data_IF_060600656922
#
_entry.id   IF_060600656922
#
_cell.length_a   1.000
_cell.length_b   1.000
_cell.length_c   1.000
_cell.angle_alpha   90.00
_cell.angle_beta   90.00
_cell.angle_gamma   90.00
#
_symmetry.space_group_name_H-M   'P 1'
#
loop_
_entity.id
_entity.type
_entity.pdbx_description
1 polymer ?
#
# COMPACT_ATOMS: atom_id res chain seq x y z
N UNK A 1 -10.96 -16.19 -19.46
CA UNK A 1 -9.93 -16.34 -18.93
C UNK A 1 -10.42 -16.84 -17.10
N UNK A 2 -9.07 -18.19 -16.59
CA UNK A 2 -9.67 -18.18 -15.52
C UNK A 2 -8.67 -17.80 -14.30
N UNK A 3 -8.91 -17.01 -13.53
CA UNK A 3 -8.60 -16.39 -12.03
C UNK A 3 -8.46 -17.19 -10.77
N UNK A 4 -7.52 -17.52 -10.34
CA UNK A 4 -7.87 -18.06 -8.86
C UNK A 4 -7.59 -16.99 -8.09
N UNK A 5 -8.38 -16.96 -6.92
CA UNK A 5 -8.56 -16.31 -5.65
C UNK A 5 -8.37 -17.05 -4.50
N UNK A 6 -6.99 -16.96 -3.57
CA UNK A 6 -6.55 -17.68 -2.64
C UNK A 6 -6.63 -17.02 -1.22
N UNK A 7 -6.70 -17.63 -0.40
CA UNK A 7 -6.35 -17.29 1.22
C UNK A 7 -6.87 -17.61 2.69
N UNK A 8 -6.21 -17.99 3.73
CA UNK A 8 -7.12 -18.78 4.58
C UNK A 8 -8.59 -17.44 4.73
N UNK A 9 -9.69 -18.31 5.53
CA UNK A 9 -10.44 -17.51 6.19
C UNK A 9 -10.07 -16.25 6.68
N UNK A 10 -11.10 -15.02 6.60
CA UNK A 10 -10.67 -13.73 7.58
C UNK A 10 -10.03 -13.21 6.29
N UNK A 11 -9.26 -13.51 5.38
CA UNK A 11 -8.28 -12.82 4.73
C UNK A 11 -8.56 -11.55 3.73
N UNK A 12 -9.95 -12.13 3.51
CA UNK A 12 -10.93 -11.01 2.80
C UNK A 12 -10.97 -11.25 0.98
N UNK A 13 -10.34 -12.41 0.77
CA UNK A 13 -10.60 -13.56 -0.48
C UNK A 13 -12.02 -12.96 -1.01
N UNK A 14 -13.41 -12.81 -0.15
CA UNK A 14 -14.47 -12.79 -0.49
C UNK A 14 -14.75 -11.27 -0.96
N UNK A 15 -14.54 -10.63 -0.54
CA UNK A 15 -14.66 -8.91 -0.44
C UNK A 15 -13.78 -8.99 -1.69
N UNK A 16 -12.40 -9.68 -1.88
CA UNK A 16 -11.93 -9.14 -3.02
C UNK A 16 -12.69 -9.61 -4.65
N UNK A 17 -13.54 -10.85 -4.04
CA UNK A 17 -14.32 -11.33 -5.27
C UNK A 17 -15.74 -10.19 -5.51
N UNK A 18 -16.04 -9.90 -4.69
CA UNK A 18 -16.88 -8.72 -4.60
C UNK A 18 -16.67 -7.24 -5.40
N UNK A 19 -15.34 -6.79 -5.09
CA UNK A 19 -15.36 -6.01 -5.95
C UNK A 19 -15.21 -6.28 -7.22
N UNK A 20 -14.60 -7.52 -7.63
CA UNK A 20 -14.44 -7.94 -8.57
C UNK A 20 -16.17 -8.41 -9.72
N UNK A 21 -16.71 -8.34 -9.12
CA UNK A 21 -18.08 -8.67 -9.55
C UNK A 21 -18.37 -6.89 -9.59
N UNK A 22 -18.30 -5.72 -8.78
CA UNK A 22 -18.84 -4.86 -8.55
C UNK A 22 -17.99 -3.74 -9.74
N UNK A 23 -17.12 -4.25 -10.11
CA UNK A 23 -16.40 -3.41 -11.45
C UNK A 23 -16.72 -3.90 -12.72
N UNK A 24 -17.64 -5.10 -12.35
CA UNK A 24 -18.16 -5.62 -13.72
C UNK A 24 -19.67 -5.04 -13.96
N UNK A 25 -19.84 -4.68 -12.56
CA UNK A 25 -21.57 -4.20 -12.70
C UNK A 25 -21.61 -2.53 -12.89
N UNK A 26 -20.52 -2.10 -12.68
CA UNK A 26 -19.84 -0.95 -13.15
C UNK A 26 -19.20 -0.62 -14.88
N UNK A 27 -18.80 -1.28 -14.89
CA UNK A 27 -17.71 -1.05 -16.09
C UNK A 27 -19.04 -1.11 -17.48
N UNK A 28 -18.69 -0.16 -18.45
CA UNK A 28 -19.18 -0.18 -19.58
C UNK A 28 -19.74 -0.80 -20.19
N UNK A 29 -19.07 -2.41 -20.65
CA UNK A 29 -19.62 -3.16 -21.08
C UNK A 29 -19.67 -4.49 -19.68
N UNK A 30 -20.75 -4.07 -19.47
CA UNK A 30 -21.41 -5.47 -17.91
C UNK A 30 -21.20 -7.11 -18.97
N UNK A 31 -21.00 -8.16 -18.38
CA UNK A 31 -21.09 -9.23 -18.96
C UNK A 31 -22.40 -9.83 -17.79
N UNK A 32 -22.83 -10.80 -17.97
CA UNK A 32 -23.80 -11.74 -16.70
C UNK A 32 -23.04 -12.38 -16.17
N UNK A 33 -23.36 -12.22 -14.79
CA UNK A 33 -22.08 -12.86 -14.18
C UNK A 33 -22.77 -13.68 -13.30
N UNK A 34 -22.71 -14.94 -12.90
CA UNK A 34 -22.91 -15.93 -12.14
C UNK A 34 -22.39 -16.52 -10.93
N UNK A 35 -22.98 -16.20 -9.72
CA UNK A 35 -21.83 -16.81 -8.57
C UNK A 35 -23.06 -17.45 -7.46
N UNK A 36 -22.27 -18.31 -6.78
CA UNK A 36 -22.78 -18.98 -5.65
C UNK A 36 -21.98 -18.66 -3.88
N UNK A 37 -21.90 -17.38 -4.35
CA UNK A 37 -21.15 -16.51 -2.89
C UNK A 37 -22.66 -16.48 -2.37
N UNK A 38 -22.83 -16.63 -0.94
CA UNK A 38 -24.06 -16.16 -0.37
C UNK A 38 -23.79 -14.98 -0.01
N UNK A 39 -25.00 -14.32 0.28
CA UNK A 39 -25.49 -12.81 1.33
C UNK A 39 -24.99 -11.45 0.20
N UNK A 40 -25.12 -11.74 -1.25
CA UNK A 40 -24.84 -10.54 -2.19
C UNK A 40 -26.10 -9.95 -2.33
N UNK A 41 -25.95 -8.48 -2.69
CA UNK A 41 -26.90 -7.96 -3.26
C UNK A 41 -27.18 -8.29 -4.88
N UNK A 42 -27.66 -8.94 -5.43
CA UNK A 42 -27.71 -9.82 -6.56
C UNK A 42 -28.49 -8.47 -7.79
N UNK A 43 -29.31 -7.57 -7.20
CA UNK A 43 -29.89 -6.79 -7.99
C UNK A 43 -28.40 -5.30 -8.21
N UNK A 44 -28.38 -4.76 -6.96
CA UNK A 44 -27.45 -3.70 -6.66
C UNK A 44 -25.86 -3.96 -7.79
N UNK A 45 -25.67 -5.62 -7.56
CA UNK A 45 -24.68 -6.25 -8.31
C UNK A 45 -24.69 -6.70 -9.54
N UNK A 46 -25.65 -6.44 -10.59
CA UNK A 46 -26.18 -7.26 -11.59
C UNK A 46 -26.11 -8.59 -12.40
N UNK A 47 -25.87 -9.08 -10.89
CA UNK A 47 -25.47 -10.96 -11.17
C UNK A 47 -26.46 -11.56 -10.79
N UNK A 48 -26.28 -13.10 -10.73
CA UNK A 48 -27.41 -13.78 -10.87
C UNK A 48 -26.80 -15.39 -9.59
N UNK A 49 -27.86 -15.62 -9.19
CA UNK A 49 -27.47 -17.22 -7.80
C UNK A 49 -26.98 -18.17 -9.49
N UNK A 50 -25.59 -19.08 -8.36
CA UNK A 50 -25.31 -20.50 -8.87
C UNK A 50 -26.10 -21.43 -8.31
N UNK A 51 -26.86 -21.73 -8.61
CA UNK A 51 -27.50 -22.75 -7.72
C UNK A 51 -26.44 -24.36 -7.60
N UNK A 52 -26.30 -24.53 -8.93
CA UNK A 52 -25.36 -25.98 -8.75
C UNK A 52 -24.02 -25.24 -10.04
N UNK A 53 -23.13 -24.87 -9.10
CA UNK A 53 -21.68 -24.80 -9.56
C UNK A 53 -21.01 -25.77 -10.64
N UNK A 54 -21.29 -27.18 -10.53
CA UNK A 54 -20.98 -27.89 -11.72
C UNK A 54 -21.42 -27.74 -12.91
N UNK A 55 -22.45 -26.80 -13.19
CA UNK A 55 -23.30 -26.86 -14.42
C UNK A 55 -23.00 -25.42 -15.00
N UNK A 56 -21.34 -24.36 -14.57
CA UNK A 56 -21.28 -23.78 -15.16
C UNK A 56 -20.32 -23.60 -16.65
N UNK A 57 -20.35 -25.10 -17.46
CA UNK A 57 -20.29 -24.95 -18.65
C UNK A 57 -21.40 -24.92 -19.13
N UNK A 58 -22.49 -24.90 -18.98
CA UNK A 58 -24.18 -24.29 -19.47
C UNK A 58 -24.08 -23.14 -19.73
N UNK A 59 -23.51 -22.25 -18.82
CA UNK A 59 -24.05 -21.15 -18.88
C UNK A 59 -23.38 -20.26 -20.49
N UNK A 60 -24.26 -19.38 -20.40
CA UNK A 60 -24.50 -18.29 -22.02
C UNK A 60 -22.74 -17.92 -22.03
N UNK A 61 -22.79 -18.10 -23.63
CA UNK A 61 -20.77 -17.18 -24.27
C UNK A 61 -21.08 -16.12 -23.52
N UNK A 62 -19.33 -15.53 -22.92
CA UNK A 62 -19.23 -14.04 -22.57
C UNK A 62 -19.76 -14.15 -21.14
N UNK A 63 -20.39 -15.17 -20.25
CA UNK A 63 -20.75 -15.09 -18.93
C UNK A 63 -19.49 -15.32 -17.97
N UNK A 64 -19.29 -14.58 -16.98
CA UNK A 64 -18.82 -14.55 -15.48
C UNK A 64 -19.09 -15.19 -14.77
N UNK A 65 -17.85 -16.46 -14.28
CA UNK A 65 -18.64 -17.33 -13.30
C UNK A 65 -17.62 -17.33 -11.96
N UNK A 66 -18.54 -16.95 -10.86
CA UNK A 66 -17.75 -16.83 -9.82
C UNK A 66 -18.08 -18.13 -9.02
N UNK A 67 -16.97 -18.59 -8.68
CA UNK A 67 -17.28 -19.49 -7.55
C UNK A 67 -16.66 -20.06 -6.48
N UNK A 68 -17.18 -19.45 -5.29
CA UNK A 68 -16.50 -20.01 -3.87
C UNK A 68 -16.64 -21.26 -3.22
N UNK A 69 -15.69 -21.51 -2.75
CA UNK A 69 -15.20 -23.05 -2.23
C UNK A 69 -15.15 -23.78 -3.27
N UNK A 70 -14.40 -23.53 -4.33
CA UNK A 70 -14.56 -24.36 -5.58
C UNK A 70 -13.88 -25.91 -5.10
N UNK A 71 -13.13 -26.17 -3.81
CA UNK A 71 -12.32 -27.22 -4.01
C UNK A 71 -13.91 -28.20 -3.48
N UNK A 72 -14.74 -27.95 -2.75
CA UNK A 72 -16.23 -29.03 -3.06
C UNK A 72 -16.82 -29.18 -4.00
N UNK A 73 -16.31 -28.85 -5.16
CA UNK A 73 -16.72 -29.25 -6.63
C UNK A 73 -16.03 -29.58 -7.45
N UNK A 74 -14.71 -28.92 -7.37
CA UNK A 74 -13.37 -29.48 -8.14
C UNK A 74 -11.76 -29.97 -6.99
N UNK A 75 -12.38 -30.95 -5.95
CA UNK A 75 -11.62 -31.52 -5.22
C UNK A 75 -10.46 -32.28 -5.94
N UNK A 76 -9.22 -32.28 -5.32
CA UNK A 76 -8.10 -33.30 -5.66
C UNK A 76 -8.41 -34.90 -6.46
N UNK A 77 -8.01 -34.95 -7.19
CA UNK A 77 -8.10 -36.78 -7.55
C UNK A 77 -7.21 -37.64 -7.30
N UNK A 78 -7.07 -38.90 -7.11
CA UNK A 78 -6.19 -39.79 -7.16
C UNK A 78 -5.74 -40.01 -8.55
N UNK A 79 -4.71 -40.63 -8.54
CA UNK A 79 -4.03 -40.55 -9.71
C UNK A 79 -4.35 -41.34 -10.70
N UNK A 80 -4.52 -41.76 -11.84
CA UNK A 80 -5.90 -42.35 -12.54
C UNK A 80 -6.88 -42.55 -12.62
N UNK A 81 -7.52 -41.43 -12.36
CA UNK A 81 -9.20 -40.93 -11.89
C UNK A 81 -9.66 -40.38 -13.11
N UNK A 82 -10.83 -40.96 -12.97
CA UNK A 82 -11.41 -39.97 -14.15
C UNK A 82 -11.67 -38.79 -14.00
N UNK A 83 -11.61 -37.74 -14.89
CA UNK A 83 -11.64 -36.11 -15.11
C UNK A 83 -13.28 -35.83 -14.73
N UNK A 84 -13.91 -35.28 -13.80
CA UNK A 84 -15.41 -34.66 -14.13
C UNK A 84 -15.31 -33.87 -15.03
N UNK A 85 -16.86 -34.10 -15.97
CA UNK A 85 -16.85 -33.31 -16.58
C UNK A 85 -16.62 -31.57 -16.61
N UNK A 86 -17.67 -30.55 -15.94
CA UNK A 86 -17.22 -29.62 -15.41
C UNK A 86 -15.39 -29.03 -15.43
N UNK A 87 -15.15 -30.04 -15.17
CA UNK A 87 -13.03 -29.77 -14.38
C UNK A 87 -12.78 -29.62 -16.06
N UNK A 88 -12.77 -31.28 -17.16
CA UNK A 88 -12.32 -31.36 -18.03
C UNK A 88 -12.53 -30.25 -18.87
N UNK A 89 -14.01 -29.35 -18.74
CA UNK A 89 -14.15 -28.17 -19.59
C UNK A 89 -13.62 -26.96 -19.07
N UNK A 90 -12.39 -26.98 -18.61
CA UNK A 90 -11.86 -26.24 -17.65
C UNK A 90 -10.82 -25.57 -19.10
N UNK A 91 -10.52 -26.60 -19.94
CA UNK A 91 -9.63 -26.42 -20.87
C UNK A 91 -10.09 -25.48 -22.30
N UNK A 92 -11.47 -25.73 -22.42
CA UNK A 92 -12.52 -25.35 -23.44
C UNK A 92 -12.77 -23.90 -23.25
N UNK A 93 -12.54 -23.16 -21.65
CA UNK A 93 -13.56 -22.33 -21.19
C UNK A 93 -13.55 -20.60 -22.42
N UNK A 94 -12.14 -21.06 -22.83
CA UNK A 94 -12.34 -19.93 -24.08
C UNK A 94 -12.57 -19.81 -25.13
N UNK A 95 -13.04 -21.27 -25.80
CA UNK A 95 -13.81 -21.55 -26.95
C UNK A 95 -15.22 -21.27 -26.22
N UNK A 96 -15.79 -21.26 -25.24
CA UNK A 96 -17.14 -20.91 -24.58
C UNK A 96 -17.42 -19.82 -24.51
N UNK A 97 -16.52 -18.89 -24.35
CA UNK A 97 -16.29 -17.19 -24.20
C UNK A 97 -16.25 -17.26 -22.52
N UNK A 98 -16.41 -18.05 -21.78
CA UNK A 98 -16.74 -18.10 -20.24
C UNK A 98 -15.15 -17.80 -19.65
N UNK A 99 -15.62 -16.56 -18.64
CA UNK A 99 -14.35 -16.42 -17.79
C UNK A 99 -15.00 -16.83 -16.29
N UNK A 100 -13.89 -17.91 -15.44
CA UNK A 100 -14.12 -18.34 -14.65
C UNK A 100 -13.24 -17.40 -13.38
N UNK A 101 -13.91 -17.43 -11.91
CA UNK A 101 -13.16 -16.37 -11.08
C UNK A 101 -13.18 -17.42 -9.96
N UNK A 102 -12.32 -18.52 -9.55
CA UNK A 102 -12.50 -19.46 -8.80
C UNK A 102 -11.64 -19.34 -7.24
N UNK A 103 -12.28 -19.89 -6.47
CA UNK A 103 -12.16 -19.30 -4.71
C UNK A 103 -12.09 -20.29 -4.03
N UNK A 104 -10.83 -20.18 -3.56
CA UNK A 104 -10.32 -21.63 -2.37
C UNK A 104 -9.36 -21.22 -1.53
N UNK A 105 -9.61 -21.86 -0.35
CA UNK A 105 -8.65 -21.22 0.97
C UNK A 105 -6.81 -21.65 0.59
N UNK A 106 -6.66 -22.47 0.03
CA UNK A 106 -5.90 -22.94 -0.35
C UNK A 106 -5.71 -23.49 -2.00
N UNK A 107 -4.18 -23.15 -2.79
CA UNK A 107 -4.49 -23.93 -4.28
C UNK A 107 -4.35 -25.76 -4.67
N UNK A 108 -3.63 -26.07 -3.47
CA UNK A 108 -3.62 -27.72 -3.61
C UNK A 108 -5.16 -28.36 -2.83
N UNK A 109 -5.93 -27.84 -2.93
CA UNK A 109 -7.52 -28.18 -2.55
C UNK A 109 -8.02 -28.12 -3.73
N UNK A 110 -7.67 -28.10 -4.42
CA UNK A 110 -8.49 -28.07 -6.03
C UNK A 110 -7.65 -29.03 -6.49
N UNK A 111 -8.01 -29.37 -7.77
CA UNK A 111 -8.13 -30.21 -8.90
C UNK A 111 -6.75 -29.96 -10.05
N UNK A 112 -5.71 -30.56 -9.92
CA UNK A 112 -4.45 -30.05 -10.59
C UNK A 112 -4.58 -29.68 -11.66
N UNK A 113 -5.37 -30.59 -12.50
CA UNK A 113 -5.82 -29.50 -13.95
C UNK A 113 -6.66 -27.92 -13.94
N UNK A 114 -7.35 -27.93 -12.73
CA UNK A 114 -8.07 -26.88 -12.30
C UNK A 114 -6.69 -25.42 -12.08
N UNK A 115 -5.69 -25.97 -11.75
CA UNK A 115 -4.96 -25.86 -11.36
C UNK A 115 -3.57 -24.94 -12.53
N UNK A 116 -3.58 -26.00 -13.19
CA UNK A 116 -2.74 -25.63 -14.86
C UNK A 116 -3.53 -25.03 -15.52
N UNK A 117 -4.90 -24.97 -15.78
CA UNK A 117 -5.04 -23.99 -16.53
C UNK A 117 -5.61 -22.73 -15.65
N UNK A 118 -4.98 -22.30 -14.43
CA UNK A 118 -5.28 -20.76 -14.15
C UNK A 118 -4.04 -19.81 -14.79
N UNK A 119 -4.87 -18.71 -15.20
CA UNK A 119 -4.05 -17.87 -15.89
C UNK A 119 -3.52 -16.53 -15.12
N UNK A 120 -4.24 -16.34 -13.96
CA UNK A 120 -4.00 -15.35 -13.08
C UNK A 120 -4.19 -15.94 -11.50
N UNK A 121 -3.59 -15.42 -10.81
CA UNK A 121 -3.74 -16.04 -9.32
C UNK A 121 -3.50 -14.83 -8.48
N UNK A 122 -4.42 -14.57 -7.46
CA UNK A 122 -4.61 -14.07 -6.58
C UNK A 122 -4.65 -14.52 -5.37
N UNK A 123 -3.78 -14.27 -4.75
CA UNK A 123 -3.59 -14.18 -2.69
C UNK A 123 -3.71 -13.05 -2.25
N UNK A 124 -4.84 -13.45 -1.50
CA UNK A 124 -5.03 -12.75 -0.37
C UNK A 124 -4.73 -12.50 0.96
N UNK A 125 -3.68 -12.11 1.28
CA UNK A 125 -3.33 -12.38 2.96
C UNK A 125 -3.18 -10.96 3.18
N UNK A 126 -4.04 -11.33 4.85
CA UNK A 126 -4.21 -10.18 5.93
C UNK A 126 -3.14 -10.14 7.06
N UNK A 127 -2.25 -9.20 6.76
CA UNK A 127 -1.49 -9.40 8.22
C UNK A 127 -2.24 -9.03 9.55
N UNK A 128 -2.00 -9.20 10.65
CA UNK A 128 -1.94 -9.40 11.74
C UNK A 128 -3.39 -8.69 11.77
N UNK A 129 -4.71 -9.20 11.00
CA UNK A 129 -5.68 -8.73 11.41
C UNK A 129 -6.21 -7.23 11.00
N UNK A 130 -4.89 -6.18 10.31
CA UNK A 130 -5.58 -5.14 10.11
C UNK A 130 -6.12 -5.00 8.75
N UNK A 131 -6.76 -3.47 8.67
CA UNK A 131 -7.83 -3.13 8.21
C UNK A 131 -7.70 -3.08 6.67
N UNK A 132 -6.61 -4.04 6.22
CA UNK A 132 -6.31 -4.20 5.02
C UNK A 132 -5.70 -4.89 4.81
N UNK A 133 -5.32 -5.71 3.21
CA UNK A 133 -4.98 -6.88 3.04
C UNK A 133 -3.78 -6.55 2.22
N UNK A 134 -2.82 -7.57 1.68
CA UNK A 134 -2.24 -7.99 0.17
C UNK A 134 -2.46 -8.80 -0.58
N UNK A 135 -2.45 -8.22 -1.62
CA UNK A 135 -2.69 -9.01 -2.93
C UNK A 135 -1.56 -9.77 -3.41
N UNK A 136 -1.56 -10.72 -3.18
CA UNK A 136 -0.30 -11.44 -4.43
C UNK A 136 -0.61 -11.82 -5.26
N UNK A 137 -0.02 -11.41 -6.97
CA UNK A 137 -0.56 -11.89 -7.85
C UNK A 137 0.76 -12.52 -8.92
N UNK A 138 0.17 -13.91 -9.74
CA UNK A 138 1.02 -13.85 -10.52
C UNK A 138 0.35 -14.71 -11.80
N UNK A 139 1.06 -14.53 -12.83
CA UNK A 139 0.70 -15.22 -14.20
C UNK A 139 0.02 -16.62 -14.09
N UNK A 140 0.39 -17.14 -13.40
CA UNK A 140 0.12 -18.26 -13.01
C UNK A 140 -0.37 -19.02 -11.98
N UNK A 141 -0.89 -20.58 -11.96
CA UNK A 141 -1.39 -21.24 -10.25
C UNK A 141 0.30 -20.89 -9.59
N UNK A 142 0.43 -19.96 -8.30
CA UNK A 142 1.65 -20.71 -7.23
C UNK A 142 0.97 -21.27 -6.35
N UNK A 143 1.38 -22.85 -5.99
CA UNK A 143 0.98 -23.68 -4.74
C UNK A 143 1.41 -23.48 -3.57
N UNK A 144 2.23 -22.69 -3.50
CA UNK A 144 3.03 -21.91 -2.21
C UNK A 144 2.75 -20.87 -1.84
N UNK A 145 1.34 -20.16 -2.07
CA UNK A 145 0.91 -18.82 -2.19
C UNK A 145 1.70 -17.63 -0.74
N UNK A 146 2.23 -18.45 0.36
CA UNK A 146 1.79 -17.85 1.69
C UNK A 146 3.06 -16.60 1.67
N UNK A 147 3.40 -15.98 2.23
CA UNK A 147 4.45 -15.16 2.33
C UNK A 147 6.00 -15.51 2.61
N UNK A 148 5.82 -16.63 3.11
CA UNK A 148 7.11 -16.83 3.63
C UNK A 148 7.86 -17.70 2.26
N UNK A 149 7.05 -18.18 0.98
CA UNK A 149 7.60 -19.05 -0.17
C UNK A 149 7.79 -17.59 -0.99
N UNK A 150 5.74 -17.51 -1.24
CA UNK A 150 5.26 -16.58 -3.05
C UNK A 150 6.08 -15.63 -3.21
N UNK A 151 6.26 -14.57 -1.83
CA UNK A 151 6.13 -13.24 -1.51
C UNK A 151 6.98 -12.80 -2.99
N UNK A 152 8.31 -13.64 -2.87
CA UNK A 152 9.83 -13.29 -3.27
C UNK A 152 9.01 -12.63 -4.87
N UNK A 153 8.26 -13.60 -5.52
CA UNK A 153 8.16 -13.66 -7.07
C UNK A 153 6.69 -13.71 -7.49
N UNK A 154 6.23 -12.27 -6.73
CA UNK A 154 4.71 -11.81 -6.42
C UNK A 154 4.58 -10.45 -6.97
N UNK A 155 3.72 -9.94 -7.67
CA UNK A 155 3.18 -8.70 -7.56
C UNK A 155 2.53 -8.18 -6.40
N UNK A 156 2.83 -7.69 -5.47
CA UNK A 156 2.41 -7.08 -3.99
C UNK A 156 1.45 -5.87 -4.48
N UNK A 157 0.26 -5.52 -4.05
CA UNK A 157 -0.30 -4.67 -3.87
C UNK A 157 -1.34 -4.67 -2.80
N UNK A 158 -1.13 -3.62 -2.21
CA UNK A 158 -1.59 -3.02 -0.80
C UNK A 158 -3.02 -2.88 -1.47
N UNK A 159 -4.35 -3.38 -0.57
CA UNK A 159 -5.58 -2.90 -0.70
C UNK A 159 -6.14 -2.40 0.47
N UNK A 160 -6.72 -1.57 1.08
CA UNK A 160 -7.34 -1.41 2.32
C UNK A 160 -8.98 -2.06 2.04
N UNK A 161 -9.55 -2.21 3.11
CA UNK A 161 -11.04 -2.89 3.36
C UNK A 161 -11.70 -1.65 2.39
N UNK A 162 -12.44 -1.66 1.30
CA UNK A 162 -13.66 -0.93 1.10
C UNK A 162 -14.49 -0.59 1.62
N UNK A 163 -15.48 0.14 2.63
CA UNK A 163 -16.56 -0.15 3.50
C UNK A 163 -17.93 -0.46 3.30
N UNK A 164 -17.20 0.26 1.41
CA UNK A 164 -18.81 0.44 0.84
C UNK A 164 -19.26 -1.19 -0.12
N UNK A 165 -18.52 -2.05 0.15
CA UNK A 165 -18.58 -3.24 -0.12
C UNK A 165 -19.45 -3.81 0.92
N UNK A 166 -19.25 -3.72 1.88
CA UNK A 166 -20.45 -4.25 3.32
C UNK A 166 -21.72 -3.60 2.83
N UNK A 167 -22.05 -3.00 2.09
CA UNK A 167 -23.42 -2.61 1.47
C UNK A 167 -23.94 -3.30 0.56
N UNK A 168 -23.00 -3.85 -0.63
CA UNK A 168 -23.10 -4.96 -1.35
C UNK A 168 -23.14 -6.15 -0.91
N UNK A 169 -22.58 -6.61 -0.25
CA UNK A 169 -22.65 -7.78 0.69
C UNK A 169 -22.27 -8.33 2.27
N UNK A 170 -23.26 -8.98 2.60
CA UNK A 170 -23.02 -9.33 4.10
C UNK A 170 -22.81 -10.64 4.27
N UNK A 171 -21.55 -11.00 5.24
CA UNK A 171 -21.23 -12.24 5.31
C UNK A 171 -22.03 -13.08 6.23
N UNK A 172 -22.30 -14.74 6.23
CA UNK A 172 -23.32 -15.48 7.22
C UNK A 172 -22.23 -15.88 7.72
N UNK A 173 -21.14 -16.18 8.04
CA UNK A 173 -20.24 -16.29 9.46
C UNK A 173 -19.62 -14.79 10.29
N UNK A 174 -20.38 -15.28 11.34
CA UNK A 174 -20.18 -14.50 12.43
C UNK A 174 -18.80 -13.67 13.04
N UNK A 175 -18.99 -12.59 12.40
CA UNK A 175 -17.45 -11.16 12.94
C UNK A 175 -16.68 -12.00 13.99
N UNK A 176 -15.63 -12.46 14.10
CA UNK A 176 -15.01 -13.33 15.16
C UNK A 176 -13.59 -12.92 14.03
N UNK A 177 -13.04 -11.80 14.07
CA UNK A 177 -11.64 -11.48 13.75
C UNK A 177 -11.13 -9.99 14.33
N UNK A 178 -11.15 -10.48 15.41
CA UNK A 178 -10.20 -9.82 16.65
C UNK A 178 -8.88 -9.14 15.82
N UNK A 179 -8.35 -7.97 15.49
CA UNK A 179 -7.36 -7.14 15.45
C UNK A 179 -6.32 -7.89 16.65
N UNK A 180 -5.38 -8.62 16.13
CA UNK A 180 -3.95 -8.92 16.65
C UNK A 180 -2.96 -8.72 16.72
N UNK A 181 -2.68 -7.20 16.78
CA UNK A 181 -1.24 -6.75 16.67
C UNK A 181 -0.23 -7.83 17.24
N UNK A 182 1.08 -7.93 16.65
CA UNK A 182 2.04 -8.61 17.52
C UNK A 182 2.71 -7.93 18.07
N UNK A 183 1.87 -7.41 19.24
CA UNK A 183 2.91 -6.81 20.49
C UNK A 183 3.90 -6.94 20.98
N UNK A 184 4.21 -8.53 21.07
CA UNK A 184 5.51 -9.25 21.67
C UNK A 184 6.60 -8.25 20.88
N UNK A 185 6.54 -8.46 19.57
CA UNK A 185 7.88 -7.59 18.74
C UNK A 185 7.80 -6.04 18.90
N UNK A 186 6.92 -5.47 19.15
CA UNK A 186 6.48 -4.19 19.50
C UNK A 186 7.29 -3.66 21.00
N UNK A 187 6.91 -4.39 21.75
CA UNK A 187 7.40 -4.73 23.33
C UNK A 187 8.72 -4.74 23.03
N UNK A 188 9.19 -5.77 22.54
CA UNK A 188 10.81 -6.22 22.80
C UNK A 188 11.65 -5.45 22.02
N UNK A 189 11.21 -4.03 20.84
CA UNK A 189 11.48 -2.76 20.42
C UNK A 189 11.50 -1.65 21.41
N UNK A 190 10.39 -1.50 22.22
CA UNK A 190 10.44 -0.53 22.61
C UNK A 190 10.85 -0.79 24.45
N UNK A 191 10.95 -2.24 24.65
CA UNK A 191 12.30 -2.46 26.12
C UNK A 191 13.64 -2.26 25.41
N UNK A 192 14.09 -2.65 24.10
CA UNK A 192 15.30 -2.21 24.21
C UNK A 192 15.77 -1.32 23.99
N UNK A 193 14.74 -0.01 23.64
CA UNK A 193 14.51 1.59 23.36
C UNK A 193 15.21 1.91 25.18
N UNK A 194 14.13 1.86 25.29
CA UNK A 194 14.22 2.12 26.77
C UNK A 194 15.54 1.61 27.90
N UNK A 195 16.04 0.40 27.35
CA UNK A 195 17.14 -0.24 28.01
C UNK A 195 18.49 0.61 27.61
N UNK A 196 18.50 0.91 26.20
CA UNK A 196 19.01 2.20 25.40
C UNK A 196 19.48 3.52 26.29
N UNK A 197 18.15 4.13 26.36
CA UNK A 197 18.13 5.40 27.64
C UNK A 197 18.51 5.22 28.80
N UNK A 198 18.40 3.75 29.19
CA UNK A 198 18.70 4.26 30.67
C UNK A 198 20.24 3.67 30.80
N UNK A 199 20.47 3.26 29.81
CA UNK A 199 22.28 3.00 29.76
C UNK A 199 23.09 4.37 29.67
N UNK A 200 22.30 5.33 28.94
CA UNK A 200 22.79 6.40 28.26
C UNK A 200 22.60 7.36 29.18
N UNK A 201 21.58 7.45 30.23
CA UNK A 201 21.01 8.06 31.06
C UNK A 201 22.76 8.01 32.21
N UNK A 202 22.53 6.90 32.78
CA UNK A 202 23.31 5.99 33.47
C UNK A 202 25.04 6.84 33.33
N UNK A 203 25.21 6.25 31.87
CA UNK A 203 26.74 6.77 31.39
C UNK A 203 27.30 8.36 31.46
N UNK A 204 25.85 8.68 31.50
CA UNK A 204 25.83 10.31 31.31
C UNK A 204 26.14 10.96 33.24
N UNK A 205 25.48 9.89 33.84
CA UNK A 205 25.50 10.51 35.60
C UNK A 205 26.86 10.21 36.14
N UNK A 206 27.49 9.27 35.40
CA UNK A 206 29.06 8.49 35.94
C UNK A 206 30.05 9.72 35.37
N UNK A 207 29.84 10.33 34.15
CA UNK A 207 30.69 11.07 33.91
C UNK A 207 30.62 12.33 34.72
N UNK A 208 29.71 12.99 35.01
CA UNK A 208 29.20 13.88 35.24
C UNK A 208 29.65 13.97 36.81
N UNK A 209 29.24 12.79 37.90
CA UNK A 209 29.79 12.67 38.95
C UNK A 209 31.34 12.63 38.96
N UNK A 210 32.02 12.16 38.04
CA UNK A 210 33.35 12.18 37.93
C UNK A 210 34.23 13.87 37.75
N UNK A 211 33.27 14.56 36.82
CA UNK A 211 33.47 15.73 37.13
C UNK A 211 33.42 16.87 38.22
N UNK A 212 33.06 15.71 39.46
CA UNK A 212 33.04 17.12 40.25
C UNK A 212 33.74 16.93 41.59
N UNK A 213 35.13 16.38 41.78
CA UNK A 213 36.00 16.13 42.42
C UNK A 213 37.35 16.49 42.12
N UNK A 214 37.37 18.28 42.21
CA UNK A 214 39.26 18.31 42.89
C UNK A 214 38.56 20.01 42.64
N UNK A 215 38.68 20.31 43.81
CA UNK A 215 38.57 21.82 44.62
C UNK A 215 39.29 21.84 45.46
N UNK A 216 40.70 22.12 45.62
CA UNK A 216 41.52 23.23 46.69
C UNK A 216 41.52 24.65 46.37
N UNK A 217 40.74 25.50 47.25
CA UNK A 217 40.84 26.96 47.29
C UNK A 217 42.38 27.14 47.93
N UNK A 218 43.18 27.81 47.79
CA UNK A 218 43.45 29.12 48.32
C UNK A 218 44.46 30.20 47.26
N UNK A 219 44.44 31.83 47.53
CA UNK A 219 44.85 32.87 46.89
C UNK A 219 46.19 33.33 47.21
N UNK A 220 45.74 34.61 46.26
CA UNK A 220 47.03 35.66 46.41
C UNK A 220 48.56 35.57 45.29
N UNK A 221 48.92 36.56 44.58
CA UNK A 221 48.20 38.05 44.70
C UNK A 221 48.44 39.12 43.17
N UNK A 222 47.60 39.83 42.97
CA UNK A 222 47.69 40.93 42.56
C UNK A 222 48.76 41.33 41.40
N UNK A 223 48.64 42.57 40.34
CA UNK A 223 48.26 43.76 39.81
C UNK A 223 47.57 44.10 39.03
N UNK A 224 46.83 44.45 38.77
CA UNK A 224 46.15 45.92 38.06
C UNK A 224 46.61 46.19 36.81
N UNK A 225 45.34 46.06 35.71
CA UNK A 225 45.22 47.62 35.11
C UNK A 225 43.48 47.18 34.67
N UNK A 226 43.08 48.19 34.79
CA UNK A 226 41.41 48.29 34.55
C UNK A 226 41.26 49.65 33.44
N UNK A 227 40.56 49.68 32.46
CA UNK A 227 39.55 50.93 32.42
C UNK A 227 38.74 50.61 30.93
N UNK A 228 37.67 50.22 31.06
CA UNK A 228 36.45 50.81 30.11
C UNK A 228 36.06 51.40 29.04
N UNK A 229 35.60 50.91 28.20
CA UNK A 229 34.40 51.36 26.87
C UNK A 229 34.68 51.03 25.74
N UNK A 230 33.82 50.13 25.33
CA UNK A 230 32.37 49.82 24.60
C UNK A 230 32.01 50.20 23.35
N UNK A 231 32.39 49.73 22.39
CA UNK A 231 31.13 49.87 21.50
C UNK A 231 30.85 48.57 20.54
N UNK A 232 30.06 47.34 20.66
CA UNK A 232 29.31 46.77 20.11
C UNK A 232 30.13 46.30 18.80
N UNK A 233 30.49 44.94 18.59
CA UNK A 233 30.23 43.79 17.24
C UNK A 233 30.27 42.49 17.89
N UNK A 234 28.93 41.77 17.95
CA UNK A 234 28.44 40.54 18.17
C UNK A 234 28.85 40.08 16.83
N UNK A 235 30.19 38.71 16.93
CA UNK A 235 29.90 37.85 16.00
C UNK A 235 30.30 36.39 16.75
N UNK A 236 29.21 36.13 17.39
CA UNK A 236 28.70 34.41 17.38
C UNK A 236 29.83 33.47 16.76
N UNK A 237 31.27 32.96 16.31
CA UNK A 237 31.39 31.80 16.15
C UNK A 237 30.64 30.64 15.93
N UNK A 238 29.45 30.35 15.59
CA UNK A 238 28.64 29.35 14.43
C UNK A 238 29.62 28.33 14.62
N UNK A 239 28.89 27.10 15.45
CA UNK A 239 29.15 25.80 14.85
C UNK A 239 28.76 26.08 13.60
N UNK A 240 28.90 24.60 12.91
CA UNK A 240 28.33 24.34 11.57
C UNK A 240 26.97 23.83 11.32
N UNK A 241 25.90 24.92 11.74
CA UNK A 241 24.57 24.64 11.84
C UNK A 241 24.19 23.68 10.36
N UNK A 242 23.84 22.20 11.01
CA UNK A 242 23.27 21.70 9.76
C UNK A 242 22.29 22.24 9.23
N UNK A 243 22.63 22.61 7.39
CA UNK A 243 21.26 23.34 7.01
C UNK A 243 19.61 22.83 7.66
N UNK A 244 18.72 23.78 8.30
CA UNK A 244 17.78 23.28 8.54
C UNK A 244 17.17 21.71 7.43
N UNK A 245 16.19 20.74 7.93
CA UNK A 245 15.95 20.21 7.17
C UNK A 245 14.63 20.49 6.09
N UNK A 246 15.17 20.41 4.85
CA UNK A 246 13.83 20.61 3.74
C UNK A 246 12.65 20.69 4.16
N UNK A 247 11.55 21.09 4.06
CA UNK A 247 10.38 20.46 4.46
C UNK A 247 9.51 19.80 3.51
N UNK A 248 8.91 18.66 3.44
CA UNK A 248 8.56 18.36 3.00
C UNK A 248 7.35 18.40 2.28
N UNK A 249 7.20 18.35 0.73
CA UNK A 249 5.46 18.95 0.09
C UNK A 249 4.84 17.44 -0.75
N UNK A 250 3.55 17.00 -1.02
CA UNK A 250 3.03 16.62 -1.28
C UNK A 250 2.72 16.52 -2.70
N UNK A 251 2.91 16.13 -3.72
CA UNK A 251 2.19 15.91 -4.97
C UNK A 251 0.46 15.83 -4.70
N UNK A 252 -0.50 15.94 -5.58
CA UNK A 252 -1.70 15.36 -4.89
C UNK A 252 -2.42 15.53 -6.50
N UNK A 253 -2.79 16.16 -7.28
CA UNK A 253 -3.20 16.01 -8.17
C UNK A 253 -2.52 16.79 -9.38
N UNK A 254 -2.73 16.25 -10.62
CA UNK A 254 -2.57 16.85 -12.17
C UNK A 254 -3.95 17.51 -13.08
N UNK A 255 -4.03 18.55 -13.44
CA UNK A 255 -5.70 18.88 -13.66
C UNK A 255 -5.09 19.47 -15.11
N UNK A 256 -5.92 19.63 -16.56
CA UNK A 256 -5.89 20.16 -17.58
C UNK A 256 -6.58 20.98 -17.66
N UNK A 257 -6.33 22.50 -17.57
CA UNK A 257 -7.31 23.43 -17.11
C UNK A 257 -7.27 24.23 -18.34
N UNK A 258 -7.92 24.78 -19.78
CA UNK A 258 -7.69 25.01 -21.07
C UNK A 258 -6.55 24.59 -21.88
N UNK A 259 -6.13 23.97 -21.64
CA UNK A 259 -5.09 23.22 -22.08
C UNK A 259 -3.57 23.57 -21.77
N UNK A 260 -3.78 24.26 -20.67
CA UNK A 260 -2.77 23.97 -19.76
C UNK A 260 -2.44 23.31 -18.44
N UNK A 261 -1.24 22.65 -18.29
CA UNK A 261 -1.30 21.35 -17.10
C UNK A 261 -1.35 22.31 -15.84
N UNK A 262 -2.25 21.98 -14.66
CA UNK A 262 -2.46 22.57 -13.17
C UNK A 262 -1.71 21.37 -12.06
N UNK A 263 -0.69 22.07 -11.36
CA UNK A 263 -0.40 21.07 -10.95
C UNK A 263 -0.84 21.12 -9.30
N UNK A 264 -1.51 20.57 -8.34
CA UNK A 264 -2.00 21.04 -7.20
C UNK A 264 -0.91 20.19 -6.29
N UNK A 265 -0.39 20.88 -5.19
CA UNK A 265 0.90 20.66 -4.34
C UNK A 265 0.49 20.95 -2.89
N UNK A 266 0.39 20.36 -1.65
CA UNK A 266 0.14 20.58 -0.50
C UNK A 266 1.51 21.04 0.20
N UNK A 267 1.66 21.78 0.86
CA UNK A 267 2.88 22.21 1.60
C UNK A 267 2.89 21.68 2.96
N UNK A 268 3.76 20.52 3.27
CA UNK A 268 3.17 19.82 4.65
C UNK A 268 2.51 19.14 4.87
N UNK A 269 2.66 17.86 6.27
CA UNK A 269 1.35 17.27 6.77
C UNK A 269 -0.16 18.10 6.71
N UNK A 270 -0.89 18.40 6.00
CA UNK A 270 -2.21 19.22 6.48
C UNK A 270 -2.23 20.79 6.75
N UNK A 271 -0.57 21.15 5.59
CA UNK A 271 -1.24 22.34 5.01
C UNK A 271 -2.02 22.87 4.06
N UNK A 272 -1.67 24.10 3.50
CA UNK A 272 -2.18 24.96 2.63
C UNK A 272 -1.98 24.45 1.28
N UNK A 273 -2.84 24.20 0.26
CA UNK A 273 -2.69 24.06 -1.07
C UNK A 273 -2.26 24.96 -1.89
N UNK A 274 -0.37 24.96 -3.06
CA UNK A 274 -0.23 25.88 -3.31
C UNK A 274 -0.25 24.42 -4.98
N UNK A 275 -0.12 25.76 -5.95
CA UNK A 275 0.15 25.53 -7.51
C UNK A 275 0.99 25.69 -8.04
N UNK A 276 1.98 24.56 -8.82
CA UNK A 276 2.93 24.63 -9.12
C UNK A 276 3.76 25.93 -9.72
N UNK A 277 3.04 27.23 -9.90
CA UNK A 277 3.21 28.09 -11.09
C UNK A 277 3.00 29.38 -9.92
N UNK A 278 2.90 29.43 -8.48
CA UNK A 278 3.34 30.29 -7.35
C UNK A 278 4.63 29.72 -6.53
N UNK A 279 5.94 28.80 -7.06
CA UNK A 279 7.09 28.91 -7.09
C UNK A 279 7.12 29.29 -8.13
N UNK A 280 8.79 30.05 -7.73
CA UNK A 280 9.72 30.80 -8.37
C UNK A 280 10.36 29.94 -9.64
N UNK A 281 10.98 28.57 -8.64
CA UNK A 281 11.39 27.58 -9.91
C UNK A 281 11.21 26.46 -9.24
N UNK A 282 11.32 25.13 -10.09
CA UNK A 282 11.31 23.59 -9.58
C UNK A 282 12.71 23.18 -10.52
N UNK A 283 13.13 22.39 -9.74
CA UNK A 283 14.09 21.54 -10.01
C UNK A 283 14.03 19.85 -9.92
N UNK A 284 14.49 19.41 -10.74
CA UNK A 284 14.67 17.71 -10.61
C UNK A 284 16.37 17.33 -10.07
N UNK A 285 15.63 16.32 -9.18
CA UNK A 285 16.96 15.51 -8.98
C UNK A 285 16.89 14.38 -8.63
N UNK A 286 17.28 13.37 -9.40
CA UNK A 286 16.92 11.98 -9.20
C UNK A 286 15.27 11.67 -9.04
N UNK A 287 14.31 11.25 -8.07
CA UNK A 287 13.47 10.65 -7.92
C UNK A 287 13.12 12.16 -7.13
N UNK A 288 13.60 13.10 -7.25
CA UNK A 288 12.95 14.29 -6.06
C UNK A 288 12.98 15.36 -6.95
N UNK A 289 11.31 16.11 -6.76
CA UNK A 289 11.26 17.64 -7.19
C UNK A 289 12.07 18.68 -6.28
N UNK A 290 12.71 19.39 -5.89
CA UNK A 290 13.10 20.45 -5.26
C UNK A 290 12.26 21.93 -5.87
N UNK A 291 11.15 22.19 -4.87
CA UNK A 291 10.93 23.24 -5.18
C UNK A 291 10.94 24.52 -4.91
N UNK A 292 11.15 25.84 -5.56
CA UNK A 292 11.77 27.09 -5.32
C UNK A 292 10.83 28.19 -4.82
N UNK A 293 10.58 29.06 -3.90
CA UNK A 293 9.87 30.31 -3.30
C UNK A 293 10.61 31.16 -2.97
N UNK A 294 10.38 32.81 -3.43
CA UNK A 294 10.83 33.57 -3.19
C UNK A 294 9.82 34.07 -1.39
N UNK A 295 10.30 34.49 -0.33
CA UNK A 295 9.39 34.63 0.75
C UNK A 295 10.94 36.00 0.85
N UNK A 296 10.61 37.46 0.37
CA UNK A 296 11.47 38.28 0.61
C UNK A 296 12.38 38.22 0.05
N UNK A 297 13.70 38.60 0.80
CA UNK A 297 14.93 38.51 0.58
C UNK A 297 15.56 36.95 0.86
N UNK A 298 14.33 36.27 1.30
CA UNK A 298 15.09 34.78 1.48
C UNK A 298 14.26 33.93 0.37
N UNK A 299 15.20 32.76 0.30
CA UNK A 299 14.38 31.42 -0.93
C UNK A 299 14.16 30.02 0.11
N UNK A 300 12.88 30.15 0.15
CA UNK A 300 12.52 29.03 0.39
C UNK A 300 12.76 27.85 -0.13
N UNK A 301 12.64 27.06 0.39
CA UNK A 301 12.63 25.20 -0.49
C UNK A 301 11.87 23.87 0.38
N UNK A 302 11.13 23.50 -0.59
CA UNK A 302 10.14 22.56 -0.51
C UNK A 302 11.19 20.73 -1.38
N UNK A 303 11.26 19.96 -0.64
CA UNK A 303 11.07 18.83 -1.73
C UNK A 303 9.75 17.77 -1.95
N UNK A 304 9.60 17.05 -2.97
CA UNK A 304 8.88 16.63 -3.41
C UNK A 304 8.90 15.16 -3.43
N UNK A 305 9.13 14.25 -2.97
CA UNK A 305 9.46 12.97 -3.49
C UNK A 305 8.02 12.20 -4.24
N UNK A 306 8.21 12.07 -5.13
CA UNK A 306 6.70 11.37 -5.98
C UNK A 306 7.30 11.30 -7.62
N UNK A 307 7.37 9.93 -7.58
CA UNK A 307 8.14 9.35 -8.78
C UNK A 307 6.93 9.70 -9.92
N UNK A 308 5.53 10.15 -9.91
CA UNK A 308 4.50 10.09 -10.66
C UNK A 308 4.67 11.49 -11.19
N UNK A 309 4.84 12.74 -10.34
CA UNK A 309 5.38 13.85 -10.48
C UNK A 309 6.52 14.55 -11.69
N UNK A 310 7.54 13.48 -11.12
CA UNK A 310 9.11 13.92 -12.00
C UNK A 310 8.59 13.44 -13.59
N UNK A 311 7.53 11.84 -13.90
CA UNK A 311 7.36 11.73 -15.28
C UNK A 311 6.21 12.98 -15.95
N UNK A 312 5.26 13.06 -14.75
CA UNK A 312 4.29 14.36 -15.43
C UNK A 312 5.59 15.85 -15.95
N UNK A 313 6.27 15.91 -15.40
CA UNK A 313 6.89 17.24 -14.71
C UNK A 313 7.72 16.87 -16.59
N UNK A 314 8.54 16.05 -16.97
CA UNK A 314 8.85 15.34 -18.13
C UNK A 314 8.25 15.71 -19.56
N UNK A 315 7.02 14.77 -19.49
CA UNK A 315 5.85 15.13 -20.31
C UNK A 315 5.32 16.69 -20.75
N UNK A 316 5.69 17.54 -19.44
CA UNK A 316 4.87 18.83 -19.81
C UNK A 316 5.48 19.85 -19.72
N UNK A 317 6.76 19.77 -20.44
CA UNK A 317 8.18 20.60 -19.65
C UNK A 317 7.82 21.67 -21.05
N UNK A 318 7.27 21.49 -22.26
CA UNK A 318 7.40 22.25 -23.15
C UNK A 318 5.91 23.43 -22.99
N UNK A 319 4.90 22.89 -22.73
CA UNK A 319 3.43 23.55 -22.10
C UNK A 319 3.80 24.28 -20.99
N UNK A 320 4.75 23.84 -19.74
CA UNK A 320 5.54 24.44 -18.76
C UNK A 320 5.64 25.77 -18.74
N UNK A 321 7.28 25.71 -19.58
CA UNK A 321 7.79 26.50 -20.48
C UNK A 321 7.69 27.93 -20.77
N UNK A 322 6.45 27.58 -21.79
CA UNK A 322 5.15 28.54 -22.31
C UNK A 322 4.55 29.33 -21.24
N UNK A 323 4.13 28.80 -19.84
CA UNK A 323 3.39 29.40 -19.34
C UNK A 323 3.75 30.27 -18.41
N UNK A 324 5.86 30.76 -18.10
CA UNK A 324 6.75 31.24 -17.52
C UNK A 324 7.32 31.98 -17.62
#
# INVERSE_FOLDING_TARGET
MITLITGRPGSGKTLLAVEMIRDNANGERIRPLFTNIDGLNFERLRCFPLDDPTAWPQLPSGAIVVIDECQKIMPPRPSGAKVPPHVDFLNEHRHAGIDLILMTPDPKLIDVLARKTVGRHLHAYRPFGMEHRKIFEWNSCNEDPEPSQGEKNALITKKPFDKSLYELYTSAEVHTHKSRPPLKKFALLIGSLLTAILLFAWSFWSIWQQGQGDTPSEQAATVTTAEQEAVSAAVSSAEPSLPPPIPQAFFRSRVVVNGHPEYRIELGEGGGYASLDMFAAYRVEGANVLLLAHAGDDVAQWVIRDADLVGYLQQDADALMANR
#
